data_IF_419081381636
#
_entry.id   IF_419081381636
#
_cell.length_a   1.000
_cell.length_b   1.000
_cell.length_c   1.000
_cell.angle_alpha   90.00
_cell.angle_beta   90.00
_cell.angle_gamma   90.00
#
_symmetry.space_group_name_H-M   'P 1'
#
loop_
_entity.id
_entity.type
_entity.pdbx_description
1 polymer ?
#
# COMPACT_ATOMS: atom_id res chain seq x y z
N UNK A 1 10.74 -12.08 -23.57
CA UNK A 1 10.42 -13.49 -23.31
C UNK A 1 9.58 -14.03 -24.17
N UNK A 2 8.79 -14.63 -25.05
CA UNK A 2 8.11 -15.43 -25.89
C UNK A 2 6.77 -15.53 -25.60
N UNK A 3 5.89 -14.97 -26.19
CA UNK A 3 4.50 -14.81 -25.53
C UNK A 3 3.44 -16.34 -25.78
N UNK A 4 3.94 -17.76 -25.42
CA UNK A 4 3.53 -19.10 -25.49
C UNK A 4 2.04 -19.53 -25.59
N UNK A 5 1.05 -19.78 -26.05
CA UNK A 5 0.05 -19.98 -26.71
C UNK A 5 -0.85 -20.42 -25.27
N UNK A 6 -2.54 -20.63 -25.81
CA UNK A 6 -4.06 -20.17 -25.08
C UNK A 6 -4.45 -21.40 -24.94
N UNK A 7 -5.48 -21.57 -23.21
CA UNK A 7 -6.43 -22.24 -22.89
C UNK A 7 -7.93 -22.32 -23.14
N UNK A 8 -8.98 -22.87 -23.56
CA UNK A 8 -10.22 -22.61 -24.23
C UNK A 8 -10.73 -21.88 -22.87
N UNK A 9 -12.17 -21.32 -23.05
CA UNK A 9 -12.94 -20.72 -22.14
C UNK A 9 -13.80 -21.31 -21.67
N UNK A 10 -14.02 -22.78 -21.52
CA UNK A 10 -15.02 -23.37 -21.57
C UNK A 10 -14.22 -23.83 -19.87
N UNK A 11 -12.66 -23.93 -20.00
CA UNK A 11 -12.48 -24.47 -18.94
C UNK A 11 -12.22 -23.24 -17.56
N UNK A 12 -12.47 -21.90 -17.72
CA UNK A 12 -12.33 -21.15 -16.77
C UNK A 12 -13.86 -20.81 -16.22
N UNK A 13 -15.00 -20.74 -17.01
CA UNK A 13 -16.50 -21.15 -16.96
C UNK A 13 -16.84 -21.72 -15.46
N UNK A 14 -16.36 -22.71 -15.12
CA UNK A 14 -16.50 -23.22 -13.57
C UNK A 14 -15.73 -22.66 -12.40
N UNK A 15 -14.60 -21.97 -12.82
CA UNK A 15 -13.77 -21.57 -11.88
C UNK A 15 -13.59 -19.74 -11.03
N UNK A 16 -14.18 -19.28 -12.48
CA UNK A 16 -14.64 -17.89 -11.78
C UNK A 16 -16.05 -17.39 -11.55
N UNK A 17 -15.87 -17.90 -10.43
CA UNK A 17 -17.73 -17.65 -9.24
C UNK A 17 -17.18 -16.90 -8.65
N UNK A 18 -18.40 -15.68 -8.31
CA UNK A 18 -18.56 -14.44 -7.77
C UNK A 18 -17.86 -14.43 -5.91
N UNK A 19 -18.08 -15.51 -5.69
CA UNK A 19 -17.44 -15.84 -4.48
C UNK A 19 -16.07 -15.33 -4.09
N UNK A 20 -15.18 -15.98 -4.83
CA UNK A 20 -13.87 -15.72 -5.09
C UNK A 20 -13.20 -14.69 -5.40
N UNK A 21 -14.19 -13.98 -5.72
CA UNK A 21 -13.34 -11.87 -5.78
C UNK A 21 -13.69 -11.75 -4.36
N UNK A 22 -14.15 -12.05 -3.60
CA UNK A 22 -13.47 -11.63 -2.13
C UNK A 22 -12.02 -12.41 -1.28
N UNK A 23 -11.97 -13.47 -1.53
CA UNK A 23 -10.76 -13.96 -1.36
C UNK A 23 -9.46 -13.54 -2.01
N UNK A 24 -9.61 -12.85 -2.59
CA UNK A 24 -8.69 -12.26 -3.67
C UNK A 24 -8.28 -10.29 -3.13
N UNK A 25 -9.25 -10.30 -2.56
CA UNK A 25 -9.01 -8.80 -1.94
C UNK A 25 -8.76 -9.01 -0.85
N UNK A 26 -8.89 -9.83 0.16
CA UNK A 26 -8.35 -10.37 1.49
C UNK A 26 -6.83 -10.80 1.38
N UNK A 27 -6.11 -11.28 -0.14
CA UNK A 27 -4.86 -11.66 -0.40
C UNK A 27 -3.86 -10.46 -0.59
N UNK A 28 -4.67 -9.80 -1.44
CA UNK A 28 -4.12 -8.25 -1.87
C UNK A 28 -3.57 -7.35 -0.62
N UNK A 29 -4.99 -7.59 0.45
CA UNK A 29 -4.79 -6.51 1.44
C UNK A 29 -3.61 -7.04 2.21
N UNK A 30 -3.11 -8.05 2.27
CA UNK A 30 -2.40 -8.81 3.25
C UNK A 30 -0.77 -8.24 2.60
N UNK A 31 -0.65 -7.80 1.20
CA UNK A 31 0.44 -7.96 0.91
C UNK A 31 0.64 -6.46 0.29
N UNK A 32 -0.34 -5.37 0.37
CA UNK A 32 -0.19 -4.11 0.93
C UNK A 32 0.12 -3.83 2.71
N UNK A 33 1.31 -2.94 2.01
CA UNK A 33 1.71 -2.30 3.29
C UNK A 33 0.96 -0.99 3.63
N UNK A 34 0.36 -0.16 2.90
CA UNK A 34 -0.35 1.10 2.67
C UNK A 34 -1.69 0.26 3.57
N UNK A 35 -2.49 -0.69 2.74
CA UNK A 35 -3.44 -1.51 3.07
C UNK A 35 -3.64 -1.70 4.39
N UNK A 36 -2.74 -2.27 4.98
CA UNK A 36 -2.46 -2.53 6.80
C UNK A 36 -2.56 -1.58 7.33
N UNK A 37 -1.98 -0.75 7.10
CA UNK A 37 -1.27 0.57 8.16
C UNK A 37 -2.85 1.59 8.30
N UNK A 38 -3.39 1.93 6.92
CA UNK A 38 -4.13 2.73 6.59
C UNK A 38 -5.94 2.27 6.85
N UNK A 39 -6.77 3.10 7.19
CA UNK A 39 -8.03 3.42 7.66
C UNK A 39 -8.95 2.81 6.58
N UNK A 40 -9.31 1.67 6.32
CA UNK A 40 -10.20 1.43 5.51
C UNK A 40 -11.85 1.50 5.37
N UNK A 41 -12.61 2.27 4.16
CA UNK A 41 -13.62 2.42 4.25
C UNK A 41 -14.02 1.70 2.89
N UNK A 42 -15.68 1.88 3.63
CA UNK A 42 -16.70 1.46 2.69
C UNK A 42 -16.56 2.45 0.93
N UNK A 43 -16.43 1.82 0.16
CA UNK A 43 -16.38 2.93 -1.30
C UNK A 43 -17.17 2.57 -2.71
N UNK A 44 -18.18 3.37 -2.52
CA UNK A 44 -18.95 3.04 -3.78
C UNK A 44 -18.57 3.30 -5.17
N UNK A 45 -19.14 3.23 -6.17
CA UNK A 45 -18.73 3.48 -7.40
C UNK A 45 -18.59 5.24 -7.85
N UNK A 46 -19.75 5.65 -7.56
CA UNK A 46 -19.95 7.49 -7.47
C UNK A 46 -19.12 8.05 -6.25
N UNK A 47 -17.67 7.23 -5.70
CA UNK A 47 -16.83 7.89 -4.78
C UNK A 47 -17.77 7.83 -3.61
N UNK A 48 -17.10 8.51 -2.39
CA UNK A 48 -17.39 8.54 -0.91
C UNK A 48 -17.24 9.67 -0.67
N UNK A 49 -17.44 10.38 0.66
CA UNK A 49 -17.50 11.70 0.61
C UNK A 49 -17.30 11.68 2.60
N UNK A 50 -15.65 12.14 2.46
CA UNK A 50 -14.96 11.70 3.87
C UNK A 50 -15.29 13.40 4.74
N UNK A 51 -15.66 13.43 5.92
CA UNK A 51 -15.69 14.71 6.51
C UNK A 51 -14.36 14.76 7.53
N UNK A 52 -13.61 15.57 7.25
CA UNK A 52 -12.26 15.88 8.23
C UNK A 52 -12.41 16.85 9.13
N UNK A 53 -11.94 16.96 10.55
CA UNK A 53 -12.28 18.04 11.32
C UNK A 53 -10.44 19.59 10.81
N UNK A 54 -10.95 20.18 10.39
CA UNK A 54 -10.37 21.34 9.85
C UNK A 54 -10.02 22.09 10.90
N UNK A 55 -10.68 22.51 11.79
CA UNK A 55 -10.37 22.85 13.29
C UNK A 55 -11.08 22.42 14.42
N UNK A 56 -10.48 22.58 15.80
CA UNK A 56 -11.22 21.91 17.13
C UNK A 56 -11.85 23.22 17.68
N UNK A 57 -12.33 22.76 18.38
CA UNK A 57 -13.01 23.78 19.19
C UNK A 57 -12.01 24.10 20.30
N UNK A 58 -11.54 24.92 20.78
CA UNK A 58 -10.73 25.08 21.86
C UNK A 58 -12.02 25.29 23.49
N UNK A 59 -10.91 25.03 24.47
CA UNK A 59 -12.09 25.26 25.80
C UNK A 59 -10.63 26.49 26.40
N UNK A 60 -11.94 26.76 27.30
CA UNK A 60 -10.89 27.62 28.34
C UNK A 60 -11.52 27.79 29.59
N UNK A 61 -10.74 28.14 31.31
CA UNK A 61 -11.48 28.00 32.11
C UNK A 61 -12.06 29.54 32.28
N UNK A 62 -13.26 29.59 32.86
CA UNK A 62 -13.83 30.69 33.37
C UNK A 62 -14.27 30.94 34.45
N UNK A 63 -14.39 32.13 35.38
CA UNK A 63 -14.50 32.12 36.72
C UNK A 63 -16.19 32.63 36.50
N UNK A 64 -16.62 32.68 38.11
CA UNK A 64 -18.07 32.76 38.08
C UNK A 64 -18.59 34.41 37.57
N UNK A 65 -19.80 33.84 36.68
CA UNK A 65 -20.29 34.69 35.65
C UNK A 65 -19.27 35.32 35.16
N UNK A 66 -18.12 35.13 34.29
CA UNK A 66 -17.66 35.31 33.54
C UNK A 66 -17.85 34.97 31.99
N UNK A 67 -17.70 35.95 31.04
CA UNK A 67 -17.74 35.58 29.51
C UNK A 67 -17.21 34.59 29.27
N UNK A 68 -17.80 33.18 28.35
CA UNK A 68 -17.66 32.36 28.41
C UNK A 68 -16.79 32.21 26.62
N UNK A 69 -15.93 31.98 26.20
CA UNK A 69 -14.99 32.33 24.86
C UNK A 69 -15.67 31.26 23.74
N UNK A 70 -15.80 31.90 22.91
CA UNK A 70 -16.67 31.25 21.44
C UNK A 70 -15.78 30.84 20.84
N UNK A 71 -15.76 29.22 20.18
CA UNK A 71 -15.13 28.78 19.76
C UNK A 71 -15.58 28.28 18.40
N UNK A 72 -15.08 27.97 17.18
CA UNK A 72 -15.60 27.28 15.60
C UNK A 72 -15.03 26.30 15.83
N UNK A 73 -15.60 25.30 15.72
CA UNK A 73 -15.38 24.13 14.87
C UNK A 73 -15.37 23.71 13.51
N UNK A 74 -14.83 23.63 12.95
CA UNK A 74 -15.09 23.42 11.01
C UNK A 74 -14.47 22.36 10.76
N UNK A 75 -15.69 21.71 9.86
CA UNK A 75 -15.80 20.96 8.94
C UNK A 75 -15.04 20.60 7.73
N UNK A 76 -14.60 20.21 7.34
CA UNK A 76 -14.39 20.26 5.31
C UNK A 76 -14.33 18.71 5.28
N UNK A 77 -14.67 18.24 3.76
CA UNK A 77 -15.48 17.65 2.97
C UNK A 77 -14.21 17.81 2.12
N UNK A 78 -13.83 15.77 2.19
CA UNK A 78 -12.88 15.68 0.85
C UNK A 78 -13.89 14.38 0.02
N UNK A 79 -13.86 14.52 -1.18
CA UNK A 79 -14.52 13.55 -1.93
C UNK A 79 -13.17 11.96 -2.27
N UNK A 80 -13.46 10.85 -2.29
CA UNK A 80 -12.28 9.86 -2.45
C UNK A 80 -13.08 9.23 -3.58
N UNK A 81 -12.70 9.36 -4.88
CA UNK A 81 -12.91 8.74 -6.04
C UNK A 81 -12.42 7.08 -6.30
N UNK A 82 -13.00 6.53 -6.59
CA UNK A 82 -12.56 5.10 -7.56
C UNK A 82 -11.73 5.66 -8.52
N UNK A 83 -10.61 4.72 -8.56
CA UNK A 83 -10.16 4.80 -9.79
C UNK A 83 -9.53 3.67 -10.20
N UNK A 84 -9.55 2.93 -11.48
CA UNK A 84 -9.36 1.49 -12.10
C UNK A 84 -7.93 1.53 -12.32
N UNK A 85 -7.75 -0.20 -11.49
CA UNK A 85 -6.55 -0.63 -11.76
C UNK A 85 -6.58 -1.85 -12.86
N UNK A 86 -5.94 -1.94 -13.81
CA UNK A 86 -6.47 -3.23 -14.41
C UNK A 86 -4.71 -3.79 -15.19
N UNK A 87 -4.70 -5.17 -14.98
CA UNK A 87 -3.44 -5.66 -15.98
C UNK A 87 -4.29 -7.36 -16.82
N UNK A 88 -3.66 -7.19 -17.91
CA UNK A 88 -3.88 -8.00 -18.88
C UNK A 88 -3.25 -9.53 -18.98
N UNK A 89 -3.08 -10.58 -18.85
CA UNK A 89 -1.85 -11.68 -18.69
C UNK A 89 -2.46 -12.20 -20.02
N UNK A 90 -1.53 -12.25 -21.26
CA UNK A 90 -1.95 -13.53 -22.52
C UNK A 90 -1.07 -14.85 -22.28
N UNK A 91 -1.85 -16.25 -22.26
CA UNK A 91 -1.34 -17.12 -21.85
C UNK A 91 -1.73 -18.40 -23.26
N UNK A 92 -0.96 -19.54 -23.16
CA UNK A 92 -1.28 -20.43 -24.06
C UNK A 92 -2.52 -21.69 -23.95
N UNK A 93 -3.36 -22.06 -24.90
CA UNK A 93 -3.91 -22.67 -24.97
C UNK A 93 -4.07 -24.33 -24.13
N UNK A 94 -2.45 -24.59 -24.67
CA UNK A 94 -2.00 -25.72 -24.07
C UNK A 94 -1.51 -25.97 -23.00
N UNK A 95 -0.66 -24.57 -22.32
CA UNK A 95 -0.33 -24.54 -21.05
C UNK A 95 -1.74 -24.72 -19.73
N UNK A 96 -2.54 -24.21 -20.22
CA UNK A 96 -3.48 -23.84 -19.32
C UNK A 96 -4.34 -25.23 -19.50
N UNK A 97 -4.69 -26.13 -20.69
CA UNK A 97 -4.97 -27.31 -21.14
C UNK A 97 -4.47 -28.11 -20.10
N UNK A 98 -2.83 -28.29 -20.10
CA UNK A 98 -2.16 -29.10 -19.19
C UNK A 98 -2.12 -29.03 -17.47
N UNK A 99 -2.42 -27.76 -16.69
CA UNK A 99 -2.55 -27.72 -15.57
C UNK A 99 -3.72 -26.39 -14.93
N UNK A 100 -4.78 -26.67 -15.33
CA UNK A 100 -5.86 -25.61 -15.24
C UNK A 100 -6.01 -24.96 -13.84
N UNK A 101 -6.08 -25.86 -13.09
CA UNK A 101 -6.36 -25.77 -11.51
C UNK A 101 -5.31 -25.02 -10.95
N UNK A 102 -4.11 -25.63 -11.03
CA UNK A 102 -3.02 -24.58 -10.03
C UNK A 102 -2.35 -23.50 -10.57
N UNK A 103 -2.42 -23.68 -12.27
CA UNK A 103 -1.78 -22.34 -12.93
C UNK A 103 -3.07 -21.50 -12.83
N UNK A 104 -4.41 -21.56 -13.10
CA UNK A 104 -5.29 -20.19 -12.35
C UNK A 104 -5.28 -19.91 -10.86
N UNK A 105 -4.91 -20.08 -9.76
CA UNK A 105 -4.28 -19.95 -8.49
C UNK A 105 -3.40 -19.68 -8.29
N UNK A 106 -1.87 -19.39 -8.58
CA UNK A 106 -1.05 -19.19 -8.97
C UNK A 106 -1.19 -17.85 -9.69
N UNK A 107 -1.35 -17.67 -10.84
CA UNK A 107 -1.69 -16.34 -11.49
C UNK A 107 -2.98 -15.37 -10.85
N UNK A 108 -3.47 -15.68 -9.92
CA UNK A 108 -4.45 -15.09 -9.14
C UNK A 108 -3.49 -14.37 -8.35
N UNK A 109 -3.01 -15.32 -7.25
CA UNK A 109 -1.85 -14.64 -6.10
C UNK A 109 -0.92 -13.51 -6.72
N UNK A 110 -0.56 -13.93 -8.23
CA UNK A 110 0.45 -12.82 -8.66
C UNK A 110 -0.29 -11.78 -8.99
N UNK A 111 -1.35 -11.65 -9.63
CA UNK A 111 -2.13 -10.14 -9.93
C UNK A 111 -2.63 -9.58 -8.28
N UNK A 112 -2.53 -10.54 -7.73
CA UNK A 112 -3.33 -9.67 -6.11
C UNK A 112 -2.20 -8.69 -5.83
N UNK A 113 -0.85 -9.54 -5.85
CA UNK A 113 0.77 -9.21 -4.99
C UNK A 113 0.86 -7.77 -6.46
N UNK A 114 0.59 -7.96 -7.74
CA UNK A 114 1.03 -6.79 -8.63
C UNK A 114 -0.34 -5.58 -8.30
N UNK A 115 -1.44 -5.67 -8.20
CA UNK A 115 -2.03 -4.79 -7.57
C UNK A 115 -1.99 -3.88 -6.29
N UNK A 116 -1.70 -5.03 -5.29
CA UNK A 116 -1.27 -4.49 -4.12
C UNK A 116 0.26 -3.40 -3.92
N UNK A 117 1.23 -3.89 -4.87
CA UNK A 117 2.61 -3.34 -4.95
C UNK A 117 2.51 -1.82 -6.10
N UNK A 118 1.27 -1.75 -7.12
CA UNK A 118 1.24 -0.77 -7.93
C UNK A 118 0.19 0.51 -6.76
N UNK A 119 -0.21 -0.53 -6.25
CA UNK A 119 -1.08 0.87 -5.04
C UNK A 119 -0.57 1.26 -4.01
N UNK A 120 0.12 0.75 -3.41
CA UNK A 120 1.57 0.87 -2.58
C UNK A 120 2.72 2.43 -3.40
N UNK A 121 2.90 1.40 -4.46
CA UNK A 121 3.89 2.95 -5.05
C UNK A 121 2.94 4.04 -6.15
N UNK A 122 2.13 4.37 -5.98
CA UNK A 122 1.06 4.99 -6.63
C UNK A 122 0.62 6.17 -5.19
N UNK A 123 0.88 5.73 -4.13
CA UNK A 123 0.52 6.02 -3.05
C UNK A 123 2.05 6.51 -2.36
N UNK A 124 2.54 5.79 -1.96
CA UNK A 124 4.16 5.94 -1.47
C UNK A 124 4.89 7.16 -2.30
N UNK A 125 4.86 6.74 -3.49
CA UNK A 125 5.70 7.55 -4.48
C UNK A 125 5.04 8.76 -5.56
N UNK A 126 3.83 8.07 -5.90
CA UNK A 126 3.55 8.79 -6.76
C UNK A 126 3.74 8.78 -8.12
N UNK A 127 4.29 6.98 -8.24
CA UNK A 127 4.41 6.29 -9.34
C UNK A 127 3.22 6.32 -10.06
N UNK A 128 2.82 6.65 -11.54
CA UNK A 128 1.57 6.32 -12.52
C UNK A 128 0.52 6.61 -11.40
N UNK A 129 0.47 7.57 -10.03
CA UNK A 129 -0.55 7.55 -9.25
C UNK A 129 -1.63 8.76 -10.30
N UNK A 130 -2.91 8.05 -10.11
CA UNK A 130 -4.48 8.81 -10.43
C UNK A 130 -4.78 9.63 -8.85
N UNK A 131 -4.22 9.18 -8.24
CA UNK A 131 -4.54 10.13 -6.61
C UNK A 131 -3.51 11.50 -6.75
N UNK A 132 -4.75 12.73 -6.06
CA UNK A 132 -4.05 14.09 -5.77
C UNK A 132 -2.75 13.86 -5.24
N UNK A 133 -2.16 13.32 -3.96
CA UNK A 133 -1.05 13.19 -3.02
C UNK A 133 -0.52 12.28 -2.93
N UNK A 134 0.75 11.90 -2.89
CA UNK A 134 1.75 10.56 -2.21
C UNK A 134 2.99 11.27 -1.00
N UNK A 135 3.02 10.06 -0.62
CA UNK A 135 4.02 10.56 0.96
C UNK A 135 5.41 11.08 0.64
N UNK A 136 5.69 10.94 -0.34
CA UNK A 136 7.08 11.66 -1.12
C UNK A 136 7.50 13.01 -1.06
N UNK A 137 5.68 13.75 -1.06
CA UNK A 137 5.31 14.91 -1.19
C UNK A 137 5.89 15.92 0.42
N UNK A 138 6.17 14.50 1.51
CA UNK A 138 6.60 15.50 2.96
C UNK A 138 8.40 15.90 2.93
N UNK A 139 8.70 17.08 3.69
CA UNK A 139 9.72 17.46 3.28
C UNK A 139 10.48 17.08 4.55
N UNK A 140 9.69 15.99 5.21
CA UNK A 140 10.42 15.87 6.81
C UNK A 140 10.90 14.49 6.26
N UNK A 141 12.29 14.15 6.49
CA UNK A 141 13.29 13.42 6.03
C UNK A 141 14.37 12.97 7.01
N UNK A 142 14.18 11.60 6.91
CA UNK A 142 15.44 11.48 8.78
C UNK A 142 16.26 10.16 7.49
N UNK A 143 17.78 10.17 8.00
CA UNK A 143 18.15 9.43 6.90
C UNK A 143 19.07 8.31 8.21
N UNK A 144 18.76 7.23 8.09
CA UNK A 144 18.97 5.71 8.82
C UNK A 144 20.50 5.22 8.71
N UNK A 145 20.68 5.08 9.96
CA UNK A 145 22.47 4.59 9.93
C UNK A 145 23.19 5.95 10.27
N UNK A 146 22.92 7.34 10.49
CA UNK A 146 23.46 8.29 10.61
C UNK A 146 23.78 8.52 12.19
N UNK A 147 23.19 8.40 13.29
CA UNK A 147 23.48 8.03 14.54
C UNK A 147 24.69 7.23 15.05
N UNK A 148 25.87 7.86 15.51
CA UNK A 148 26.58 7.31 16.12
C UNK A 148 26.50 6.03 17.22
N UNK A 149 26.98 5.15 17.95
CA UNK A 149 26.60 4.06 19.21
C UNK A 149 25.79 5.25 20.49
N UNK A 150 26.70 6.03 20.31
CA UNK A 150 26.93 6.68 22.16
C UNK A 150 25.79 7.51 21.70
N UNK A 151 25.05 8.12 20.41
CA UNK A 151 23.88 8.47 20.16
C UNK A 151 22.39 7.85 19.63
N UNK A 152 22.69 6.39 20.15
CA UNK A 152 21.62 5.35 20.12
C UNK A 152 21.71 4.66 18.90
N UNK A 153 22.34 5.33 17.55
CA UNK A 153 22.41 4.59 16.52
C UNK A 153 21.19 3.98 15.69
N UNK A 154 20.90 3.45 14.78
CA UNK A 154 19.47 3.75 14.10
C UNK A 154 18.53 3.77 15.56
N UNK A 155 18.01 3.50 16.77
CA UNK A 155 17.84 3.68 17.83
C UNK A 155 17.40 5.45 17.84
N UNK A 156 18.40 6.00 18.11
CA UNK A 156 18.76 7.61 17.96
C UNK A 156 18.19 7.94 16.65
N UNK A 157 18.18 7.54 14.97
CA UNK A 157 17.50 8.16 14.22
C UNK A 157 15.92 8.10 13.83
N UNK A 158 15.75 6.27 14.57
CA UNK A 158 14.10 6.68 14.64
C UNK A 158 13.23 7.53 15.80
N UNK A 159 13.96 7.61 16.50
CA UNK A 159 13.83 8.28 18.18
C UNK A 159 13.54 9.87 17.11
N UNK A 160 14.49 10.31 16.06
CA UNK A 160 14.84 11.41 15.54
C UNK A 160 13.52 11.64 14.72
N UNK A 161 13.00 10.62 14.12
CA UNK A 161 11.67 10.79 13.07
C UNK A 161 10.52 11.04 13.98
N UNK A 162 10.09 10.47 15.15
CA UNK A 162 9.46 10.62 16.19
C UNK A 162 9.23 12.50 16.92
N UNK A 163 10.34 13.03 17.15
CA UNK A 163 11.12 13.78 17.57
C UNK A 163 10.43 14.87 16.41
N UNK A 164 10.75 14.71 15.11
CA UNK A 164 10.09 15.77 13.98
C UNK A 164 8.65 15.93 13.91
N UNK A 165 8.37 14.38 14.18
CA UNK A 165 6.77 14.40 14.29
C UNK A 165 5.87 15.26 15.25
N UNK A 166 6.69 15.01 16.25
CA UNK A 166 5.96 15.55 17.73
C UNK A 166 6.06 17.13 18.08
N UNK A 167 7.33 17.61 17.15
CA UNK A 167 7.76 18.83 17.02
C UNK A 167 6.44 19.92 16.44
N UNK A 168 6.00 19.39 15.42
CA UNK A 168 4.53 19.89 14.52
C UNK A 168 3.35 19.75 15.29
N UNK A 169 3.19 19.04 16.61
CA UNK A 169 1.97 18.48 16.96
C UNK A 169 1.38 17.11 16.43
N UNK A 170 2.43 16.61 15.67
CA UNK A 170 1.46 15.54 14.93
C UNK A 170 1.81 14.07 15.65
N UNK A 171 1.46 12.64 15.39
CA UNK A 171 1.58 11.51 16.14
C UNK A 171 1.86 10.65 14.72
N UNK A 172 3.00 9.88 16.06
CA UNK A 172 3.44 8.50 15.26
C UNK A 172 2.87 7.62 15.05
N UNK A 173 2.01 7.11 14.40
CA UNK A 173 1.26 5.62 14.94
C UNK A 173 1.64 4.35 14.06
N UNK A 174 2.40 4.56 13.03
CA UNK A 174 2.68 3.46 12.72
C UNK A 174 4.36 3.56 11.89
N UNK A 175 4.49 2.00 11.26
CA UNK A 175 6.20 2.67 10.26
C UNK A 175 5.56 1.38 9.51
N UNK A 176 5.98 1.79 8.07
CA UNK A 176 6.50 0.81 6.88
C UNK A 176 7.62 1.12 6.59
N UNK A 177 8.84 -0.17 6.24
CA UNK A 177 9.44 -0.28 6.03
C UNK A 177 9.75 -1.89 4.97
N UNK A 178 10.75 -1.54 3.89
CA UNK A 178 10.83 -2.04 2.52
C UNK A 178 12.07 -3.02 3.46
N UNK A 179 11.71 -4.11 2.84
CA UNK A 179 12.68 -5.44 2.84
C UNK A 179 14.09 -5.35 3.18
N UNK A 180 14.90 -4.07 2.37
CA UNK A 180 16.09 -3.66 2.31
C UNK A 180 16.35 -2.99 3.63
N UNK A 181 15.05 -2.39 4.29
CA UNK A 181 15.65 -1.95 6.06
C UNK A 181 16.31 -3.38 6.96
N UNK A 182 15.40 -4.42 6.24
CA UNK A 182 15.32 -5.65 7.51
C UNK A 182 16.49 -6.09 8.53
N UNK A 183 17.53 -5.89 6.95
CA UNK A 183 19.13 -6.03 8.32
C UNK A 183 19.43 -5.42 9.03
N UNK A 184 19.69 -3.77 8.52
CA UNK A 184 19.57 -2.80 9.11
C UNK A 184 19.17 -2.78 10.58
N UNK A 185 17.71 -3.15 10.75
CA UNK A 185 17.13 -2.98 11.50
C UNK A 185 17.26 -3.94 12.87
N UNK A 186 17.31 -5.41 11.88
CA UNK A 186 17.55 -5.98 13.15
C UNK A 186 19.74 -6.36 13.76
N UNK A 187 20.02 -5.76 12.89
CA UNK A 187 21.48 -5.22 13.37
C UNK A 187 21.65 -4.24 14.59
N UNK A 188 20.43 -3.65 14.95
CA UNK A 188 20.25 -2.49 16.16
C UNK A 188 19.96 -3.56 17.18
N UNK A 189 20.84 -2.93 18.33
CA UNK A 189 21.27 -3.33 19.75
C UNK A 189 21.32 -2.62 21.03
N UNK A 190 20.73 -2.97 21.58
CA UNK A 190 21.13 -1.67 22.69
C UNK A 190 21.92 -2.03 23.42
N UNK A 191 22.10 -1.62 24.72
CA UNK A 191 23.83 -1.76 25.36
C UNK A 191 24.03 -2.73 25.68
N UNK A 192 22.87 -3.35 26.41
CA UNK A 192 22.40 -4.67 26.76
C UNK A 192 22.76 -6.13 25.56
N UNK A 193 22.43 -5.99 24.31
CA UNK A 193 22.49 -6.89 23.02
C UNK A 193 21.19 -7.29 23.42
N UNK A 194 20.01 -6.39 23.71
CA UNK A 194 18.59 -6.86 22.99
C UNK A 194 18.43 -5.79 21.66
N UNK A 195 17.41 -6.84 20.86
CA UNK A 195 17.52 -6.22 19.13
C UNK A 195 16.12 -5.22 19.45
N UNK A 196 16.20 -3.96 19.22
CA UNK A 196 15.42 -2.56 18.68
C UNK A 196 14.23 -2.52 18.07
N UNK A 197 14.26 -3.85 17.01
CA UNK A 197 12.89 -4.23 16.60
C UNK A 197 12.43 -5.63 17.38
N UNK A 198 11.09 -6.00 17.65
CA UNK A 198 10.73 -6.57 18.26
C UNK A 198 10.25 -7.55 16.81
N UNK A 199 10.98 -9.04 16.77
CA UNK A 199 10.96 -9.81 15.72
C UNK A 199 10.08 -9.90 15.07
N UNK A 200 10.34 -10.09 14.02
CA UNK A 200 9.22 -10.01 12.84
C UNK A 200 8.85 -11.15 12.57
N UNK A 201 7.09 -11.01 12.73
CA UNK A 201 6.48 -12.45 12.46
C UNK A 201 6.47 -12.93 11.17
N UNK A 202 6.61 -13.76 10.51
CA UNK A 202 6.70 -13.92 9.34
C UNK A 202 5.10 -14.98 9.34
N UNK A 203 4.29 -14.69 8.21
CA UNK A 203 2.96 -15.34 7.83
C UNK A 203 3.44 -15.59 6.90
N UNK A 204 2.73 -16.93 5.99
CA UNK A 204 2.68 -17.35 4.44
C UNK A 204 1.82 -16.47 3.67
N UNK A 205 2.01 -15.69 2.85
CA UNK A 205 1.46 -14.80 2.03
C UNK A 205 0.94 -13.57 2.84
N UNK A 206 1.53 -13.09 4.10
CA UNK A 206 1.34 -11.56 4.81
C UNK A 206 2.76 -11.16 4.85
N UNK A 207 2.30 -9.92 5.34
CA UNK A 207 3.82 -8.76 5.19
C UNK A 207 4.24 -9.15 6.74
N UNK A 208 5.58 -8.96 6.74
CA UNK A 208 6.14 -9.12 8.10
C UNK A 208 5.48 -8.39 9.39
N UNK A 209 5.17 -8.66 10.82
CA UNK A 209 4.86 -7.50 11.20
C UNK A 209 5.83 -7.67 12.46
N UNK A 210 6.35 -6.03 12.73
CA UNK A 210 7.08 -6.33 14.03
C UNK A 210 6.56 -4.84 15.12
N UNK A 211 7.36 -4.54 15.62
CA UNK A 211 6.93 -3.65 16.39
C UNK A 211 8.47 -2.57 16.60
N UNK A 212 8.25 -1.38 16.26
CA UNK A 212 9.90 -0.29 16.71
C UNK A 212 9.22 0.44 17.58
N UNK A 213 9.86 1.02 18.56
CA UNK A 213 9.07 2.02 19.95
C UNK A 213 8.13 2.10 20.54
N UNK A 214 7.44 0.84 20.11
CA UNK A 214 6.26 0.25 20.82
C UNK A 214 4.89 0.79 19.71
N UNK A 215 5.36 0.87 18.64
CA UNK A 215 4.69 1.29 17.53
C UNK A 215 4.63 0.05 16.40
N UNK A 216 3.22 -0.45 15.73
CA UNK A 216 3.18 -1.39 14.46
C UNK A 216 4.01 -1.09 13.69
N UNK A 217 5.33 -1.64 12.70
CA UNK A 217 6.40 -1.79 11.91
C UNK A 217 5.82 -2.93 11.05
N UNK A 218 5.23 -2.80 9.62
CA UNK A 218 5.11 -3.70 8.21
C UNK A 218 6.15 -3.59 7.84
N UNK A 219 6.67 -4.73 7.31
CA UNK A 219 7.78 -4.68 6.24
C UNK A 219 7.40 -5.48 5.56
N UNK A 220 7.28 -5.12 4.08
CA UNK A 220 6.98 -5.45 2.72
C UNK A 220 7.87 -4.70 1.19
N UNK A 221 7.48 -5.58 0.38
CA UNK A 221 8.01 -5.22 -0.92
C UNK A 221 7.09 -4.11 -1.41
N UNK A 222 8.47 -2.93 -2.21
CA UNK A 222 7.19 -2.27 -3.01
C UNK A 222 7.43 -0.77 -2.18
N UNK A 223 7.91 -0.70 -0.98
CA UNK A 223 7.91 0.81 0.21
C UNK A 223 9.08 1.79 -0.20
N UNK A 224 10.22 0.59 -0.84
CA UNK A 224 11.31 1.37 -2.02
C UNK A 224 10.81 1.71 -3.02
N UNK A 225 11.02 3.00 -3.37
CA UNK A 225 11.02 3.19 -4.98
C UNK A 225 12.41 2.24 -5.65
N UNK A 226 12.01 1.25 -7.14
CA UNK A 226 12.79 0.17 -7.81
C UNK A 226 13.82 1.39 -8.54
N UNK A 227 14.05 2.91 -8.84
CA UNK A 227 15.18 2.86 -9.23
C UNK A 227 15.87 3.64 -8.19
N UNK A 228 15.41 3.43 -6.94
CA UNK A 228 16.33 4.45 -5.92
C UNK A 228 16.91 4.18 -4.76
N UNK A 229 16.00 2.99 -4.02
CA UNK A 229 16.48 2.57 -2.87
C UNK A 229 16.73 3.50 -1.78
N UNK A 230 16.46 4.61 -2.38
CA UNK A 230 16.80 6.09 -0.73
C UNK A 230 16.02 5.75 -0.03
N UNK A 231 14.81 5.53 -0.07
CA UNK A 231 13.71 5.80 1.01
C UNK A 231 13.43 5.02 1.26
N UNK A 232 13.79 3.75 2.26
CA UNK A 232 13.60 2.82 3.30
C UNK A 232 12.40 2.70 3.77
N UNK A 233 11.67 3.57 4.11
CA UNK A 233 10.36 3.63 5.16
C UNK A 233 9.73 4.46 5.12
N UNK A 234 8.71 4.89 5.75
CA UNK A 234 8.07 6.11 6.34
C UNK A 234 7.10 5.61 7.85
N UNK A 235 7.29 6.71 8.47
CA UNK A 235 6.98 6.71 9.66
C UNK A 235 5.75 7.91 9.54
N UNK A 236 4.92 7.81 10.12
CA UNK A 236 3.30 8.84 9.99
C UNK A 236 1.99 8.20 10.87
N UNK A 237 1.52 9.22 10.82
CA UNK A 237 -0.18 8.97 10.91
C UNK A 237 -1.25 8.18 10.26
N UNK A 238 -0.94 7.13 10.02
CA UNK A 238 -1.76 6.32 9.10
C UNK A 238 -3.13 6.34 8.84
N UNK A 239 -3.67 7.33 10.62
CA UNK A 239 -5.32 7.10 10.40
C UNK A 239 -5.59 8.27 9.31
N UNK A 240 -4.51 9.18 8.53
CA UNK A 240 -4.93 10.58 7.74
C UNK A 240 -4.62 10.04 6.35
N UNK A 241 -4.50 8.76 6.42
CA UNK A 241 -4.86 7.88 4.87
C UNK A 241 -5.77 6.68 5.23
N UNK A 242 -7.10 7.41 4.04
CA UNK A 242 -8.09 6.57 3.89
C UNK A 242 -8.33 5.58 2.35
N UNK A 243 -8.53 4.54 2.32
CA UNK A 243 -8.62 3.69 1.24
C UNK A 243 -10.17 2.99 1.25
N UNK A 244 -10.14 2.96 0.07
CA UNK A 244 -11.64 1.99 0.45
C UNK A 244 -11.34 1.25 -1.38
N UNK A 245 -12.17 0.34 -2.05
CA UNK A 245 -12.24 -0.83 -3.04
C UNK A 245 -13.95 -0.65 -3.11
N UNK A 246 -13.95 -0.48 -4.48
CA UNK A 246 -15.34 -0.54 -4.98
C UNK A 246 -15.63 -2.54 -5.68
N UNK A 247 -16.14 -3.04 -4.84
CA UNK A 247 -17.30 -4.09 -5.41
C UNK A 247 -15.17 -5.55 -4.84
N UNK A 248 -15.22 -6.15 -6.57
CA UNK A 248 -13.93 -7.28 -6.35
C UNK A 248 -13.26 -7.01 -7.26
N UNK A 249 -12.17 -8.11 -7.30
CA UNK A 249 -11.63 -7.93 -8.71
C UNK A 249 -12.44 -8.62 -9.61
N UNK A 250 -12.78 -7.75 -10.77
CA UNK A 250 -13.34 -8.35 -12.29
C UNK A 250 -12.37 -9.00 -12.78
N UNK A 251 -12.80 -10.58 -13.34
CA UNK A 251 -12.15 -11.57 -13.72
C UNK A 251 -12.44 -11.28 -15.61
N UNK A 252 -12.48 -11.18 -16.79
CA UNK A 252 -13.06 -11.27 -18.25
C UNK A 252 -11.88 -12.04 -18.90
N UNK A 253 -12.09 -12.98 -19.37
CA UNK A 253 -11.35 -14.30 -20.18
C UNK A 253 -11.83 -13.95 -21.74
N UNK A 254 -10.77 -13.78 -22.61
CA UNK A 254 -11.13 -13.78 -24.31
C UNK A 254 -10.17 -14.35 -24.86
N UNK A 255 -10.79 -15.05 -26.06
CA UNK A 255 -9.98 -16.02 -26.83
C UNK A 255 -10.14 -15.42 -28.32
N UNK A 256 -10.99 -13.80 -28.33
CA UNK A 256 -11.22 -13.54 -29.98
C UNK A 256 -10.66 -12.34 -29.81
N UNK A 257 -10.01 -11.92 -28.97
CA UNK A 257 -9.33 -10.68 -28.37
C UNK A 257 -8.45 -9.74 -29.35
N UNK A 258 -7.90 -8.86 -29.69
CA UNK A 258 -6.45 -8.51 -30.30
C UNK A 258 -6.08 -7.54 -29.11
N UNK A 259 -4.92 -8.07 -28.50
CA UNK A 259 -3.78 -7.72 -27.49
C UNK A 259 -2.75 -6.64 -28.00
N UNK A 260 -2.35 -5.83 -27.47
CA UNK A 260 -1.06 -4.78 -27.72
C UNK A 260 -0.04 -5.20 -26.84
N UNK A 261 0.94 -6.17 -27.55
CA UNK A 261 2.12 -6.72 -26.62
C UNK A 261 3.19 -5.85 -27.34
N UNK A 262 4.38 -5.62 -26.34
CA UNK A 262 5.31 -4.73 -27.04
C UNK A 262 5.32 -4.08 -27.82
N UNK A 263 3.80 -3.28 -28.19
CA UNK A 263 3.46 -2.48 -29.59
C UNK A 263 2.80 -2.94 -31.03
N UNK A 264 3.05 -4.44 -30.85
CA UNK A 264 2.45 -4.70 -31.67
C UNK A 264 1.40 -5.56 -31.30
N UNK A 265 0.12 -5.76 -32.63
CA UNK A 265 -1.43 -6.34 -31.94
C UNK A 265 -1.32 -7.43 -32.81
N UNK A 266 -1.98 -8.34 -31.59
CA UNK A 266 -1.40 -9.82 -31.55
C UNK A 266 -3.31 -10.32 -31.69
N UNK A 267 -3.52 -11.04 -32.39
CA UNK A 267 -5.11 -11.96 -32.36
C UNK A 267 -4.57 -13.14 -31.83
N UNK A 268 -5.37 -13.08 -30.57
CA UNK A 268 -5.31 -13.79 -29.62
C UNK A 268 -5.96 -15.21 -30.79
N UNK A 269 -7.54 -15.13 -31.32
CA UNK A 269 -7.82 -16.16 -31.55
C UNK A 269 -6.73 -17.12 -33.16
N UNK A 270 -6.07 -16.19 -33.86
CA UNK A 270 -5.50 -16.44 -34.91
C UNK A 270 -3.95 -17.53 -34.46
N UNK A 271 -3.37 -17.12 -33.30
CA UNK A 271 -2.10 -17.29 -32.64
C UNK A 271 -2.62 -18.62 -31.10
N UNK A 272 -3.73 -19.13 -31.08
CA UNK A 272 -3.76 -20.00 -29.78
C UNK A 272 -3.67 -19.32 -28.82
N UNK A 273 -4.16 -18.32 -28.52
CA UNK A 273 -3.98 -17.43 -26.96
C UNK A 273 -4.92 -17.42 -26.13
N UNK A 274 -5.15 -16.87 -25.25
CA UNK A 274 -5.97 -16.59 -24.21
C UNK A 274 -6.17 -15.08 -23.53
N UNK A 275 -6.61 -14.62 -23.28
CA UNK A 275 -6.14 -13.27 -22.48
C UNK A 275 -6.94 -13.03 -21.59
N UNK A 276 -6.95 -13.05 -20.40
CA UNK A 276 -7.14 -12.95 -19.14
C UNK A 276 -6.73 -11.22 -18.83
N UNK A 277 -8.26 -10.75 -18.72
CA UNK A 277 -7.92 -9.13 -18.00
C UNK A 277 -8.70 -9.63 -16.44
N UNK A 278 -8.00 -8.95 -15.52
CA UNK A 278 -8.27 -8.48 -14.24
C UNK A 278 -8.61 -7.16 -13.95
N UNK A 279 -9.26 -6.82 -13.67
CA UNK A 279 -9.85 -5.02 -13.30
C UNK A 279 -10.21 -5.28 -11.76
N UNK A 280 -9.35 -3.93 -10.91
CA UNK A 280 -10.21 -3.76 -9.67
C UNK A 280 -9.92 -2.56 -9.69
N UNK A 281 -11.17 -1.85 -8.40
CA UNK A 281 -11.10 0.23 -8.87
C UNK A 281 -10.87 0.30 -7.36
N UNK A 282 -9.79 1.19 -6.55
CA UNK A 282 -9.18 1.73 -5.72
C UNK A 282 -9.25 3.13 -5.18
N UNK A 283 -10.08 3.47 -4.54
CA UNK A 283 -9.83 4.84 -3.82
C UNK A 283 -8.82 5.26 -2.90
N UNK A 284 -8.18 6.03 -2.89
CA UNK A 284 -7.14 6.87 -1.77
C UNK A 284 -7.32 8.40 -1.44
N UNK A 285 -7.42 8.72 -0.21
CA UNK A 285 -7.52 9.74 0.11
C UNK A 285 -6.35 9.72 1.15
N UNK A 286 -5.35 10.73 0.93
CA UNK A 286 -4.35 11.03 2.06
C UNK A 286 -4.41 12.96 1.99
N UNK A 287 -4.97 13.07 3.48
CA UNK A 287 -5.62 14.08 4.15
C UNK A 287 -4.26 15.22 4.36
N UNK A 288 -3.02 14.72 4.53
CA UNK A 288 -1.82 15.56 4.57
C UNK A 288 -0.43 14.95 4.52
N UNK A 289 0.14 14.90 3.63
CA UNK A 289 1.64 14.62 3.14
C UNK A 289 2.70 15.01 4.44
N UNK A 290 2.51 15.92 5.09
CA UNK A 290 3.18 16.20 6.44
C UNK A 290 2.81 15.58 7.38
N UNK A 291 1.59 14.69 7.32
CA UNK A 291 1.55 13.76 8.24
C UNK A 291 2.88 12.73 8.85
N UNK A 292 3.47 12.85 7.63
CA UNK A 292 4.72 11.60 7.37
C UNK A 292 5.80 12.20 7.56
N UNK A 293 6.79 11.26 7.79
CA UNK A 293 8.55 11.10 7.75
C UNK A 293 8.76 10.22 6.94
N UNK A 294 10.01 10.65 5.54
CA UNK A 294 10.93 9.50 5.22
C UNK A 294 11.66 9.18 5.88
N UNK A 295 12.32 8.18 5.72
CA UNK A 295 13.44 7.42 6.13
C UNK A 295 14.41 6.77 4.70
N UNK A 296 15.27 7.11 5.00
CA UNK A 296 16.21 7.21 4.07
C UNK A 296 17.25 6.59 4.83
N UNK A 297 17.89 5.74 3.56
CA UNK A 297 19.25 4.84 3.58
C UNK A 297 20.49 5.79 3.51
N UNK A 298 21.61 5.36 4.76
CA UNK A 298 22.96 6.62 4.66
C UNK A 298 23.33 5.43 3.56
N UNK A 299 24.00 6.28 2.30
CA UNK A 299 24.57 5.56 1.21
C UNK A 299 25.72 4.98 1.23
#
# INVERSE_FOLDING_TARGET
MAVTAPTKTTDFAGYLQPHMAQDFFAEAAKRSVVQQLARKVPLGISGETIPIVTSKPTAGWVPEAGEKPVTEGAVGLLKMEPKKIAAIAVVSSEVVRANPANYVNLFKTDIAEAFALAFDAAVLHGVNSPFDHNLDETKKAVELGTADAAHGGIYGDANSAIQLMVADGKKLTGWAFDTTAEPLLNGSYDTTGRPLLTEPVYSDNALASARLLGRSAFIGDGVATADKKTVVGYGGDWSKIVWGQVGGISYSVSTEATVKINGELIPLWQNNLVGILAEAEFGCLITGPEQFVKLTNAA
#
